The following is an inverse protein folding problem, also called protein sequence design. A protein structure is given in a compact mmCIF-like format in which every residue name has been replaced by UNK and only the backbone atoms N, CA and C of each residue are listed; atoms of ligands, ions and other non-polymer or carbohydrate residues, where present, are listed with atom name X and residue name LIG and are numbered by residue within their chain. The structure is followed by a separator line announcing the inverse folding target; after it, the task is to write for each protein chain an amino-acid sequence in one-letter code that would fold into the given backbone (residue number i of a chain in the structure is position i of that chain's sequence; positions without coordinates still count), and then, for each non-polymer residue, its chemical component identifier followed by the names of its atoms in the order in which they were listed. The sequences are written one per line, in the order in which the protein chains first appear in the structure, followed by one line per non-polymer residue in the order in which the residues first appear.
data_IF_172290908458
#
_entry.id   IF_172290908458
#
_cell.length_a   1.000
_cell.length_b   1.000
_cell.length_c   1.000
_cell.angle_alpha   90.00
_cell.angle_beta   90.00
_cell.angle_gamma   90.00
#
_symmetry.space_group_name_H-M   'P 1'
#
loop_
_entity.id
_entity.type
_entity.pdbx_description
1 polymer ?
#
# COMPACT_ATOMS: atom_id res chain seq x y z
N UNK A 1 24.60 -12.98 -17.67
CA UNK A 1 24.09 -12.67 -18.99
C UNK A 1 25.96 -13.20 -19.55
N UNK A 2 26.52 -14.25 -18.91
CA UNK A 2 27.80 -14.35 -20.00
C UNK A 2 27.51 -15.79 -19.79
N UNK A 3 27.12 -17.07 -19.35
CA UNK A 3 27.22 -18.20 -19.98
C UNK A 3 26.40 -19.27 -21.26
N UNK A 4 25.42 -18.08 -21.95
CA UNK A 4 25.16 -18.83 -23.16
C UNK A 4 26.24 -18.90 -24.66
N UNK A 5 27.18 -17.89 -24.53
CA UNK A 5 27.64 -18.20 -25.83
C UNK A 5 29.21 -18.78 -26.06
N UNK A 6 29.37 -20.06 -25.52
CA UNK A 6 30.30 -20.78 -25.37
C UNK A 6 30.17 -22.32 -25.87
N UNK A 7 29.00 -22.89 -26.57
CA UNK A 7 29.09 -24.46 -26.53
C UNK A 7 28.77 -24.57 -28.10
N UNK A 8 28.44 -23.65 -28.79
CA UNK A 8 27.80 -24.27 -29.67
C UNK A 8 28.15 -24.94 -30.83
N UNK A 9 29.68 -24.72 -31.17
CA UNK A 9 30.64 -25.89 -32.11
C UNK A 9 30.91 -27.42 -31.63
N UNK A 10 31.20 -27.30 -30.51
CA UNK A 10 30.66 -28.74 -29.86
C UNK A 10 29.85 -30.09 -29.88
N UNK A 11 28.55 -29.13 -30.35
CA UNK A 11 27.23 -30.11 -30.14
C UNK A 11 27.04 -30.66 -31.57
N UNK A 12 27.69 -30.96 -32.62
CA UNK A 12 27.39 -31.84 -33.79
C UNK A 12 28.26 -32.96 -33.28
N UNK A 13 28.94 -33.28 -32.69
CA UNK A 13 30.32 -34.46 -32.74
C UNK A 13 29.34 -35.56 -31.23
N UNK A 14 28.46 -35.12 -30.59
CA UNK A 14 28.06 -35.59 -29.20
C UNK A 14 27.12 -36.78 -29.63
N UNK A 15 27.00 -37.78 -29.04
CA UNK A 15 25.55 -38.89 -29.21
C UNK A 15 24.51 -38.27 -28.47
N UNK A 16 23.32 -38.86 -28.86
CA UNK A 16 21.78 -38.32 -28.58
C UNK A 16 21.76 -38.85 -27.14
N UNK A 17 22.46 -39.56 -26.37
CA UNK A 17 22.42 -40.10 -25.00
C UNK A 17 23.49 -38.24 -24.44
N UNK A 18 23.92 -38.55 -24.72
CA UNK A 18 25.03 -36.33 -24.27
C UNK A 18 23.98 -35.76 -24.62
N UNK A 19 23.33 -35.34 -25.56
CA UNK A 19 22.50 -34.16 -25.67
C UNK A 19 21.04 -34.14 -24.89
N UNK A 20 20.66 -35.34 -24.48
CA UNK A 20 19.63 -35.44 -23.53
C UNK A 20 20.15 -35.29 -22.36
N UNK A 21 21.37 -35.39 -21.52
CA UNK A 21 21.58 -34.82 -20.26
C UNK A 21 22.09 -33.82 -20.28
N UNK A 22 22.59 -33.21 -21.23
CA UNK A 22 22.81 -31.54 -21.58
C UNK A 22 21.30 -30.57 -21.11
N UNK A 23 20.47 -31.52 -22.34
CA UNK A 23 18.83 -30.45 -22.20
C UNK A 23 18.24 -30.44 -21.03
N UNK A 24 18.34 -31.89 -19.96
CA UNK A 24 18.21 -32.11 -18.74
C UNK A 24 18.36 -31.39 -17.71
N UNK A 25 20.01 -31.09 -17.57
CA UNK A 25 20.69 -30.25 -16.73
C UNK A 25 20.33 -28.65 -17.14
N UNK A 26 20.34 -28.33 -17.72
CA UNK A 26 20.17 -27.04 -18.36
C UNK A 26 18.86 -26.74 -17.84
N UNK A 27 17.65 -27.44 -17.90
CA UNK A 27 15.96 -27.58 -18.03
C UNK A 27 15.91 -27.13 -16.34
N UNK A 28 16.80 -28.14 -15.36
CA UNK A 28 17.07 -28.30 -13.68
C UNK A 28 17.58 -26.80 -13.52
N UNK A 29 18.67 -26.63 -13.82
CA UNK A 29 19.24 -25.20 -13.82
C UNK A 29 18.49 -23.91 -13.74
N UNK A 30 17.96 -23.71 -15.10
CA UNK A 30 16.33 -22.43 -15.26
C UNK A 30 15.44 -22.38 -14.28
N UNK A 31 14.83 -24.00 -14.53
CA UNK A 31 13.96 -24.18 -13.48
C UNK A 31 14.26 -23.62 -11.57
N UNK A 32 15.45 -24.25 -11.27
CA UNK A 32 16.06 -23.95 -10.02
C UNK A 32 16.38 -22.43 -9.45
N UNK A 33 16.63 -21.56 -11.12
CA UNK A 33 17.22 -20.34 -11.15
C UNK A 33 15.88 -19.59 -11.23
N UNK A 34 14.56 -19.99 -11.27
CA UNK A 34 13.79 -19.27 -11.41
C UNK A 34 12.71 -19.43 -10.24
N UNK A 35 13.03 -20.40 -9.35
CA UNK A 35 12.36 -20.58 -7.93
C UNK A 35 13.33 -19.89 -6.89
N UNK A 36 14.16 -20.01 -7.56
CA UNK A 36 15.14 -19.36 -6.37
C UNK A 36 15.24 -17.48 -6.22
N UNK A 37 14.62 -16.97 -8.00
CA UNK A 37 14.43 -15.60 -8.03
C UNK A 37 12.97 -15.27 -7.92
N UNK A 38 12.32 -15.90 -7.61
CA UNK A 38 10.55 -16.12 -7.46
C UNK A 38 10.64 -16.29 -5.69
N UNK A 39 11.33 -17.12 -5.39
CA UNK A 39 11.38 -17.21 -3.76
C UNK A 39 12.09 -15.75 -3.14
N UNK A 40 13.15 -15.12 -3.66
CA UNK A 40 14.06 -13.66 -3.35
C UNK A 40 12.48 -12.61 -3.77
N UNK A 41 11.86 -12.74 -4.98
CA UNK A 41 11.11 -11.47 -5.23
C UNK A 41 10.20 -11.71 -3.79
N UNK A 42 9.46 -12.47 -3.64
CA UNK A 42 8.43 -12.87 -2.49
C UNK A 42 8.58 -12.34 -1.14
N UNK A 43 10.27 -12.36 -1.08
CA UNK A 43 11.05 -12.30 0.52
C UNK A 43 11.06 -11.14 0.49
N UNK A 44 11.61 -9.97 -0.46
CA UNK A 44 11.86 -9.01 -0.88
C UNK A 44 10.54 -7.57 -0.32
N UNK A 45 9.45 -7.92 -0.92
CA UNK A 45 8.24 -7.34 -1.17
C UNK A 45 7.79 -7.38 0.74
N UNK A 46 7.93 -8.75 1.22
CA UNK A 46 7.86 -8.92 2.77
C UNK A 46 8.44 -8.29 3.93
N UNK A 47 9.58 -8.22 3.13
CA UNK A 47 10.54 -7.58 4.06
C UNK A 47 10.68 -5.88 4.04
N UNK A 48 10.06 -5.12 2.75
CA UNK A 48 9.64 -4.18 2.25
C UNK A 48 8.39 -3.51 3.11
N UNK A 49 7.37 -3.94 3.94
CA UNK A 49 6.24 -3.73 5.03
C UNK A 49 6.53 -4.15 6.18
N UNK A 50 8.19 -4.50 7.02
CA UNK A 50 8.01 -5.25 8.17
C UNK A 50 8.23 -3.61 9.05
N UNK A 51 8.53 -2.39 8.15
CA UNK A 51 8.39 -1.29 8.95
C UNK A 51 7.33 -0.55 9.62
N UNK A 52 6.71 -0.65 8.31
CA UNK A 52 5.05 -0.48 8.59
C UNK A 52 4.22 -1.25 9.75
N UNK A 53 4.08 -2.71 9.46
CA UNK A 53 3.91 -4.08 10.89
C UNK A 53 3.70 -3.29 12.17
N UNK A 54 5.67 -3.55 12.01
CA UNK A 54 6.24 -2.54 13.43
C UNK A 54 5.68 -1.48 13.87
N UNK A 55 5.20 -0.35 13.34
CA UNK A 55 4.62 1.07 13.45
C UNK A 55 3.05 0.48 13.75
N UNK A 56 2.26 -0.49 12.99
CA UNK A 56 0.99 -0.16 13.52
C UNK A 56 0.79 -1.07 14.94
N UNK A 57 1.99 -2.05 15.45
CA UNK A 57 2.19 -2.42 16.63
C UNK A 57 2.60 -2.38 17.52
N UNK A 58 3.53 -1.19 17.23
CA UNK A 58 3.88 0.07 18.31
C UNK A 58 2.99 0.79 19.10
N UNK A 59 3.62 1.12 20.05
CA UNK A 59 2.86 1.89 21.67
C UNK A 59 2.01 3.22 20.95
N UNK A 60 2.82 3.96 20.06
CA UNK A 60 2.03 5.19 19.33
C UNK A 60 0.77 4.22 18.06
N UNK A 61 1.02 3.43 17.39
CA UNK A 61 -0.03 2.60 16.45
C UNK A 61 -1.07 2.45 17.26
N UNK A 62 -1.12 1.48 18.51
CA UNK A 62 -2.12 1.37 19.70
C UNK A 62 -2.73 2.61 19.54
N UNK A 63 -2.15 3.88 20.05
CA UNK A 63 -2.77 4.57 20.53
C UNK A 63 -3.54 5.56 19.39
N UNK A 64 -2.71 5.61 18.65
CA UNK A 64 -3.84 5.93 17.19
C UNK A 64 -5.21 4.94 16.77
N UNK A 65 -5.01 3.27 16.98
CA UNK A 65 -5.69 2.64 17.31
C UNK A 65 -7.62 2.88 17.80
N UNK A 66 -6.98 3.64 18.79
CA UNK A 66 -7.71 4.03 20.06
C UNK A 66 -8.86 4.81 19.28
N UNK A 67 -8.12 5.98 19.08
CA UNK A 67 -8.46 6.96 18.20
C UNK A 67 -9.41 6.62 16.83
N UNK A 68 -9.50 5.64 15.97
CA UNK A 68 -9.80 5.61 14.79
C UNK A 68 -11.03 4.63 15.60
N UNK A 69 -11.16 4.14 16.78
CA UNK A 69 -12.15 3.53 17.17
C UNK A 69 -13.45 5.03 17.95
N UNK A 70 -12.55 5.91 18.23
CA UNK A 70 -13.71 6.95 18.76
C UNK A 70 -13.96 7.62 17.57
N UNK A 71 -13.19 7.96 16.42
CA UNK A 71 -13.98 8.17 15.17
C UNK A 71 -14.81 7.64 14.53
N UNK A 72 -14.79 6.00 14.59
CA UNK A 72 -15.83 5.55 14.20
C UNK A 72 -17.20 5.29 14.59
N UNK A 73 -17.44 5.84 16.27
CA UNK A 73 -18.45 6.16 16.61
C UNK A 73 -19.08 7.58 15.30
N UNK A 74 -18.24 8.41 14.89
CA UNK A 74 -18.77 9.48 14.54
C UNK A 74 -19.10 9.49 13.30
N UNK A 75 -18.31 8.46 12.32
CA UNK A 75 -18.73 7.81 11.22
C UNK A 75 -20.33 7.37 11.10
N UNK A 76 -20.59 6.10 12.63
CA UNK A 76 -21.33 5.58 12.42
C UNK A 76 -22.84 6.41 12.64
N UNK A 77 -22.57 7.63 13.25
CA UNK A 77 -23.53 8.57 13.22
C UNK A 77 -23.86 9.18 12.53
N UNK A 78 -23.07 9.97 11.51
CA UNK A 78 -22.78 10.42 9.83
C UNK A 78 -23.58 9.44 8.86
N UNK A 79 -23.87 7.74 9.33
CA UNK A 79 -24.15 7.08 8.31
C UNK A 79 -22.78 7.02 7.22
N UNK A 80 -21.86 7.19 7.59
CA UNK A 80 -20.53 6.92 6.39
C UNK A 80 -19.57 5.62 7.24
N UNK A 81 -18.90 5.04 6.29
CA UNK A 81 -17.67 4.41 6.81
C UNK A 81 -16.52 5.68 7.02
N UNK A 82 -15.41 4.76 7.81
CA UNK A 82 -14.19 5.52 8.07
C UNK A 82 -13.47 6.12 7.09
N UNK A 83 -13.29 5.13 6.01
CA UNK A 83 -12.25 6.23 4.91
C UNK A 83 -12.79 7.02 4.32
N UNK A 84 -14.39 6.85 4.18
CA UNK A 84 -15.10 7.98 3.74
C UNK A 84 -15.37 9.26 4.58
N UNK A 85 -15.23 9.50 5.89
CA UNK A 85 -14.83 10.46 6.67
C UNK A 85 -13.68 10.99 6.59
N UNK A 86 -12.68 9.94 6.46
CA UNK A 86 -11.26 10.59 6.48
C UNK A 86 -11.22 11.45 5.46
N UNK A 87 -11.61 10.98 4.40
CA UNK A 87 -11.48 11.88 2.57
C UNK A 87 -12.25 12.92 3.04
N UNK A 88 -13.08 13.23 3.02
CA UNK A 88 -14.29 13.92 3.16
C UNK A 88 -14.05 14.66 4.32
N UNK A 89 -12.83 14.63 5.60
CA UNK A 89 -13.00 15.32 6.48
C UNK A 89 -11.30 16.32 5.63
N UNK A 90 -10.51 15.33 4.85
CA UNK A 90 -9.59 16.09 4.35
C UNK A 90 -9.56 16.91 2.99
N UNK A 91 -11.01 17.11 2.28
CA UNK A 91 -11.56 17.76 1.53
C UNK A 91 -12.07 18.97 2.10
N UNK A 92 -12.63 19.20 2.90
CA UNK A 92 -13.30 20.51 3.81
C UNK A 92 -12.42 21.39 3.93
N UNK A 93 -11.04 21.06 3.57
CA UNK A 93 -9.96 22.00 3.95
C UNK A 93 -10.12 22.95 2.71
N UNK A 94 -10.06 24.46 2.60
CA UNK A 94 -10.31 25.20 1.90
C UNK A 94 -8.81 25.06 0.74
N UNK A 95 -7.62 24.81 1.78
CA UNK A 95 -6.18 24.81 1.23
C UNK A 95 -5.55 23.55 0.60
N UNK A 96 -7.06 22.37 0.26
CA UNK A 96 -6.05 21.51 -0.43
C UNK A 96 -7.22 21.45 -1.85
N UNK A 97 -6.63 21.52 -3.02
CA UNK A 97 -6.87 20.93 -4.42
C UNK A 97 -7.63 19.89 -4.43
N UNK A 98 -6.90 18.80 -4.21
CA UNK A 98 -7.43 17.57 -4.09
C UNK A 98 -6.90 16.18 -2.96
N UNK A 99 -7.04 15.50 -3.68
CA UNK A 99 -7.07 14.32 -2.61
C UNK A 99 -6.63 12.92 -3.35
N UNK A 100 -5.26 12.35 -3.03
CA UNK A 100 -5.00 11.10 -3.95
C UNK A 100 -5.27 9.78 -3.69
N UNK A 101 -6.14 9.44 -4.09
CA UNK A 101 -6.98 7.74 -3.52
C UNK A 101 -6.53 6.74 -4.13
N UNK A 102 -5.40 5.98 -3.22
CA UNK A 102 -4.77 4.82 -3.18
C UNK A 102 -5.79 3.56 -2.99
N UNK A 103 -6.47 2.49 -3.38
CA UNK A 103 -6.87 1.41 -3.31
C UNK A 103 -6.47 0.20 -4.11
N UNK A 104 -6.79 -0.67 -3.09
CA UNK A 104 -6.40 -2.27 -3.99
C UNK A 104 -7.44 -2.75 -4.59
N UNK A 105 -8.76 -2.60 -4.45
CA UNK A 105 -9.51 -2.58 -5.61
C UNK A 105 -10.90 -1.93 -5.77
N UNK A 106 -11.69 -2.50 -6.87
CA UNK A 106 -12.48 -1.62 -7.44
C UNK A 106 -13.59 -1.34 -6.25
N UNK A 107 -13.99 -1.98 -5.69
CA UNK A 107 -15.33 -2.04 -4.30
C UNK A 107 -14.60 -0.23 -3.38
N UNK A 108 -13.08 -0.59 -3.28
CA UNK A 108 -12.55 0.06 -2.12
C UNK A 108 -12.56 1.52 -2.64
N UNK A 109 -12.11 1.56 -4.12
CA UNK A 109 -11.84 2.71 -4.49
C UNK A 109 -14.03 4.12 -4.76
N UNK A 110 -14.51 2.45 -4.81
CA UNK A 110 -16.01 3.00 -5.40
C UNK A 110 -16.62 3.68 -3.99
N UNK A 111 -16.51 3.14 -2.88
CA UNK A 111 -16.24 3.67 -1.34
C UNK A 111 -15.81 4.88 -0.85
N UNK A 112 -14.73 5.22 -1.59
CA UNK A 112 -13.84 6.48 -1.45
C UNK A 112 -14.37 7.82 -1.87
N UNK A 113 -14.97 7.10 -3.02
CA UNK A 113 -15.33 8.28 -3.98
C UNK A 113 -17.04 8.40 -3.15
N UNK A 114 -17.46 7.69 -2.48
CA UNK A 114 -18.59 7.86 -2.16
C UNK A 114 -18.74 9.31 -0.83
N UNK A 115 -17.28 9.36 -0.46
CA UNK A 115 -17.22 10.43 0.47
C UNK A 115 -17.49 11.99 -0.01
N UNK A 116 -17.42 12.14 -1.04
CA UNK A 116 -18.57 13.53 -1.60
C UNK A 116 -19.46 13.94 -1.12
N UNK A 117 -20.35 12.77 -1.36
CA UNK A 117 -21.64 12.69 -0.38
C UNK A 117 -21.89 13.20 1.02
N UNK A 118 -20.74 13.08 1.75
CA UNK A 118 -20.79 13.31 3.24
C UNK A 118 -19.92 14.82 3.75
N UNK A 119 -19.53 15.33 2.67
CA UNK A 119 -18.92 17.13 2.74
C UNK A 119 -19.85 18.23 3.95
N UNK A 120 -21.18 17.83 2.79
CA UNK A 120 -22.07 18.86 3.43
C UNK A 120 -22.43 18.70 5.19
N UNK A 121 -22.18 17.02 5.09
CA UNK A 121 -22.61 17.08 6.36
C UNK A 121 -21.18 17.41 7.39
N UNK A 122 -20.44 17.78 7.18
CA UNK A 122 -18.65 18.26 7.60
C UNK A 122 -19.06 19.32 8.44
N UNK A 123 -20.05 19.13 9.29
CA UNK A 123 -19.97 20.85 10.15
C UNK A 123 -19.43 21.19 11.32
N UNK A 124 -19.13 22.14 11.64
CA UNK A 124 -17.79 22.84 12.60
C UNK A 124 -17.93 22.27 13.75
N UNK A 125 -19.51 21.52 14.27
CA UNK A 125 -19.65 20.81 15.91
C UNK A 125 -18.63 19.19 14.92
N UNK A 126 -18.79 18.37 14.19
CA UNK A 126 -18.33 17.76 13.63
C UNK A 126 -16.85 17.36 13.50
N UNK A 127 -16.54 18.76 12.69
CA UNK A 127 -14.70 19.08 12.81
C UNK A 127 -14.38 18.96 14.58
N UNK A 128 -15.03 19.90 14.97
CA UNK A 128 -14.49 20.20 16.61
C UNK A 128 -14.45 18.68 17.39
N UNK A 129 -14.66 18.05 17.37
CA UNK A 129 -15.14 16.59 17.71
C UNK A 129 -14.29 15.70 17.18
N UNK A 130 -13.77 15.69 16.02
CA UNK A 130 -12.56 15.03 15.06
C UNK A 130 -11.23 15.82 15.60
N UNK A 131 -11.50 16.88 15.58
CA UNK A 131 -10.14 17.69 16.11
C UNK A 131 -9.62 17.52 17.84
N UNK A 132 -10.72 17.26 18.59
CA UNK A 132 -10.29 16.75 19.87
C UNK A 132 -10.34 15.16 19.83
N UNK A 133 -10.96 14.35 19.17
CA UNK A 133 -10.20 12.90 19.01
C UNK A 133 -8.46 12.90 19.02
N UNK A 134 -8.40 13.47 17.68
CA UNK A 134 -6.98 14.06 17.39
C UNK A 134 -5.68 14.32 18.09
N UNK A 135 -6.65 15.76 18.65
CA UNK A 135 -5.60 16.07 19.55
C UNK A 135 -4.43 16.71 18.81
N UNK A 136 -4.38 16.92 17.35
CA UNK A 136 -3.17 17.31 17.14
C UNK A 136 -3.28 18.39 16.10
N UNK A 137 -4.22 19.28 16.51
CA UNK A 137 -3.88 19.97 15.51
C UNK A 137 -3.07 21.22 15.74
N UNK A 138 -2.72 21.58 14.47
CA UNK A 138 -1.40 22.50 14.15
C UNK A 138 -2.07 23.93 14.42
N UNK A 139 -0.75 24.23 15.18
CA UNK A 139 -1.12 26.13 15.32
C UNK A 139 -1.16 26.59 14.46
N UNK A 140 -2.17 27.48 14.23
CA UNK A 140 -1.82 28.49 12.90
C UNK A 140 -1.24 29.06 13.00
N UNK A 141 0.20 29.79 11.72
CA UNK A 141 0.62 30.33 11.38
C UNK A 141 0.19 31.06 10.23
N UNK A 142 -0.31 32.34 10.08
CA UNK A 142 -1.15 32.61 9.13
C UNK A 142 0.52 33.48 8.86
N UNK A 143 1.00 33.26 7.81
CA UNK A 143 2.00 33.50 6.94
C UNK A 143 1.43 33.87 5.27
N UNK A 144 0.61 35.07 5.64
CA UNK A 144 0.17 36.37 4.19
C UNK A 144 1.28 36.47 3.70
N UNK A 145 1.76 35.06 2.62
CA UNK A 145 2.90 35.75 1.47
C UNK A 145 2.63 36.81 0.96
N UNK A 146 2.03 38.05 0.99
CA UNK A 146 1.59 39.51 0.57
C UNK A 146 2.23 39.60 -1.38
#
# INVERSE_FOLDING_TARGET
MVEIFLSVPLLISLSPFSLFTFSLSLSLSLSLSLSLSLSLSLSLSLQSYQWLKEKIVSEDGRKQQAKLKELGHIAEKLGCTLPQLAVAWCLRNEGVSSVLLGSSSPDQLTENLGAIQFLPKMTSHVVSDIDHILGNKPYSKKEYRS
#
